data_IF_963771995545
#
_entry.id   IF_963771995545
#
_cell.length_a   1.000
_cell.length_b   1.000
_cell.length_c   1.000
_cell.angle_alpha   90.00
_cell.angle_beta   90.00
_cell.angle_gamma   90.00
#
_symmetry.space_group_name_H-M   'P 1'
#
loop_
_entity.id
_entity.type
_entity.pdbx_description
1 polymer ?
#
# COMPACT_ATOMS: atom_id res chain seq x y z
N UNK A 1 -42.45 8.59 -6.74
CA UNK A 1 -42.81 7.53 -5.50
C UNK A 1 -41.58 6.78 -4.77
N UNK A 2 -40.94 6.97 -3.38
CA UNK A 2 -39.45 6.60 -3.53
C UNK A 2 -40.13 4.74 -2.69
N UNK A 3 -38.76 3.90 -3.93
CA UNK A 3 -39.24 2.55 -3.64
C UNK A 3 -37.97 2.09 -2.22
N UNK A 4 -38.42 1.96 -1.54
CA UNK A 4 -38.49 1.28 -0.33
C UNK A 4 -37.45 0.54 -0.36
N UNK A 5 -36.07 0.06 -0.89
CA UNK A 5 -35.30 -1.28 -0.82
C UNK A 5 -34.82 -1.71 0.62
N UNK A 6 -35.93 -2.77 1.21
CA UNK A 6 -35.79 -3.37 2.84
C UNK A 6 -34.59 -3.94 2.97
N UNK A 7 -34.00 -4.01 2.00
CA UNK A 7 -32.14 -4.56 2.39
C UNK A 7 -31.36 -3.44 2.58
N UNK A 8 -31.44 -2.12 2.19
CA UNK A 8 -30.42 -0.71 2.25
C UNK A 8 -30.71 -0.29 3.52
N UNK A 9 -32.59 0.09 3.56
CA UNK A 9 -33.26 0.80 4.97
C UNK A 9 -32.88 0.42 5.75
N UNK A 10 -32.35 -1.16 6.06
CA UNK A 10 -32.15 -1.72 7.35
C UNK A 10 -30.76 -1.45 7.81
N UNK A 11 -29.91 -1.20 6.88
CA UNK A 11 -27.98 -0.91 6.71
C UNK A 11 -28.29 0.60 7.37
N UNK A 12 -28.87 1.22 6.50
CA UNK A 12 -29.06 3.11 6.85
C UNK A 12 -29.11 3.36 8.02
N UNK A 13 -29.86 2.68 8.75
CA UNK A 13 -30.25 3.01 10.13
C UNK A 13 -29.40 2.38 11.06
N UNK A 14 -28.24 1.90 10.66
CA UNK A 14 -27.32 1.38 11.81
C UNK A 14 -25.90 1.71 11.16
N UNK A 15 -25.50 2.33 9.73
CA UNK A 15 -24.61 2.72 9.67
C UNK A 15 -25.09 4.07 8.74
N UNK A 16 -24.85 5.09 9.09
CA UNK A 16 -24.99 6.60 8.60
C UNK A 16 -23.93 6.83 8.09
N UNK A 17 -24.39 7.13 6.84
CA UNK A 17 -23.82 7.85 5.95
C UNK A 17 -22.15 8.05 6.05
N UNK A 18 -21.75 9.19 7.21
CA UNK A 18 -20.85 9.84 8.01
C UNK A 18 -19.98 8.47 8.59
N UNK A 19 -21.18 7.84 9.21
CA UNK A 19 -20.58 6.89 10.27
C UNK A 19 -19.58 5.90 9.65
N UNK A 20 -19.95 5.14 7.84
CA UNK A 20 -19.27 4.42 7.17
C UNK A 20 -18.22 5.25 6.49
N UNK A 21 -18.35 6.79 6.08
CA UNK A 21 -17.45 7.33 5.59
C UNK A 21 -15.86 6.84 6.64
N UNK A 22 -16.27 7.53 7.86
CA UNK A 22 -15.40 7.45 9.12
C UNK A 22 -15.02 6.58 9.30
N UNK A 23 -15.27 4.98 9.25
CA UNK A 23 -14.86 3.86 9.40
C UNK A 23 -14.33 3.07 8.14
N UNK A 24 -14.57 3.39 7.29
CA UNK A 24 -13.65 3.44 5.65
C UNK A 24 -12.36 4.03 5.73
N UNK A 25 -12.65 5.71 6.31
CA UNK A 25 -11.68 6.51 6.64
C UNK A 25 -10.57 5.97 7.36
N UNK A 26 -11.21 5.67 8.55
CA UNK A 26 -10.46 5.16 9.97
C UNK A 26 -9.39 3.89 9.85
N UNK A 27 -10.11 2.81 8.71
CA UNK A 27 -9.53 2.27 8.79
C UNK A 27 -8.38 1.86 7.68
N UNK A 28 -8.53 2.68 6.56
CA UNK A 28 -7.58 3.09 5.65
C UNK A 28 -6.39 4.12 6.24
N UNK A 29 -6.30 4.71 6.60
CA UNK A 29 -5.67 5.41 7.23
C UNK A 29 -4.18 4.70 8.36
N UNK A 30 -5.06 3.59 8.99
CA UNK A 30 -4.32 2.67 9.63
C UNK A 30 -3.55 2.10 9.54
N UNK A 31 -3.85 1.35 8.23
CA UNK A 31 -3.21 0.39 7.20
C UNK A 31 -1.89 1.32 6.52
N UNK A 32 -2.26 2.50 5.86
CA UNK A 32 -1.11 3.76 5.04
C UNK A 32 -0.44 3.66 6.72
N UNK A 33 -0.79 4.29 7.90
CA UNK A 33 0.19 4.78 8.74
C UNK A 33 0.79 3.33 9.14
N UNK A 34 0.48 2.08 9.44
CA UNK A 34 1.37 0.78 9.39
C UNK A 34 2.39 0.84 8.42
N UNK A 35 2.11 0.49 7.05
CA UNK A 35 3.03 0.64 6.17
C UNK A 35 4.23 2.28 5.99
N UNK A 36 3.98 2.86 6.62
CA UNK A 36 4.19 4.34 6.62
C UNK A 36 5.94 3.71 8.00
N UNK A 37 4.76 3.58 8.81
CA UNK A 37 5.72 3.14 10.40
C UNK A 37 6.61 1.68 9.77
N UNK A 38 6.77 0.50 8.83
CA UNK A 38 7.22 -0.43 8.70
C UNK A 38 8.81 0.06 7.82
N UNK A 39 8.34 1.28 6.93
CA UNK A 39 9.21 2.02 5.89
C UNK A 39 10.18 2.93 7.10
N UNK A 40 9.81 3.04 7.99
CA UNK A 40 10.53 4.04 9.31
C UNK A 40 11.18 3.19 9.99
N UNK A 41 10.93 1.63 10.01
CA UNK A 41 11.43 0.52 10.63
C UNK A 41 12.28 0.23 9.93
N UNK A 42 12.34 0.03 8.30
CA UNK A 42 13.23 -0.26 7.60
C UNK A 42 14.74 0.98 7.96
N UNK A 43 14.98 1.15 9.06
CA UNK A 43 16.60 1.40 9.61
C UNK A 43 17.60 -0.50 9.73
N UNK A 44 16.66 -1.35 10.16
CA UNK A 44 17.89 -2.36 10.44
C UNK A 44 17.90 -3.27 9.60
N UNK A 45 17.52 -3.56 8.22
CA UNK A 45 17.96 -4.12 6.88
C UNK A 45 18.21 -3.81 6.33
N UNK A 46 19.60 -3.02 6.43
CA UNK A 46 20.42 -2.69 5.52
C UNK A 46 21.52 -3.39 5.71
N UNK A 47 21.03 -4.74 5.08
CA UNK A 47 21.90 -5.70 4.85
C UNK A 47 22.83 -4.83 4.35
N UNK A 48 24.24 -4.77 4.48
CA UNK A 48 25.39 -3.90 3.39
C UNK A 48 25.29 -5.15 1.86
N UNK A 49 24.36 -4.79 1.23
CA UNK A 49 24.13 -5.26 -0.07
C UNK A 49 25.06 -5.02 -0.74
N UNK A 50 26.67 -4.88 -0.64
CA UNK A 50 27.86 -4.64 -1.40
C UNK A 50 26.66 -5.20 -2.95
N UNK A 51 26.64 -4.05 -3.51
CA UNK A 51 26.03 -4.61 -5.15
C UNK A 51 26.93 -6.02 -5.67
N UNK A 52 26.47 -7.18 -5.93
CA UNK A 52 26.87 -8.14 -6.37
C UNK A 52 28.13 -7.23 -7.67
N UNK A 53 29.35 -7.24 -6.92
CA UNK A 53 30.28 -6.71 -7.75
C UNK A 53 30.63 -7.99 -9.79
N UNK A 54 29.61 -7.19 -10.52
CA UNK A 54 30.27 -8.23 -11.62
C UNK A 54 31.60 -7.93 -12.22
N UNK A 55 32.57 -8.47 -12.46
CA UNK A 55 33.70 -8.37 -13.50
C UNK A 55 33.12 -7.87 -14.75
N UNK A 56 33.78 -6.61 -15.22
CA UNK A 56 33.19 -6.07 -16.86
C UNK A 56 32.56 -5.13 -16.43
N UNK A 57 32.24 -4.27 -16.35
CA UNK A 57 31.24 -2.98 -16.12
C UNK A 57 29.89 -4.03 -15.99
N UNK A 58 29.20 -4.62 -15.10
CA UNK A 58 28.25 -5.18 -14.99
C UNK A 58 27.72 -5.65 -16.48
N UNK A 59 29.07 -6.90 -17.10
CA UNK A 59 28.10 -7.55 -18.46
C UNK A 59 27.59 -6.33 -18.98
N UNK A 60 27.83 -5.04 -19.21
CA UNK A 60 27.31 -4.18 -20.41
C UNK A 60 27.39 -4.72 -21.57
N UNK A 61 28.59 -5.44 -21.93
CA UNK A 61 28.13 -5.80 -23.36
C UNK A 61 27.44 -7.17 -23.52
N UNK A 62 27.68 -8.09 -22.23
CA UNK A 62 26.41 -8.95 -22.52
C UNK A 62 24.82 -8.86 -22.57
N UNK A 63 24.35 -7.83 -21.86
CA UNK A 63 23.34 -6.72 -21.62
C UNK A 63 23.02 -6.20 -23.23
N UNK A 64 24.14 -6.37 -24.30
CA UNK A 64 23.68 -5.51 -25.68
C UNK A 64 23.97 -3.94 -25.57
N UNK A 65 25.04 -3.75 -24.67
CA UNK A 65 25.40 -2.40 -24.40
C UNK A 65 26.68 -1.88 -25.93
N UNK A 66 26.73 -0.69 -26.44
CA UNK A 66 27.47 -0.44 -27.54
C UNK A 66 29.04 -0.64 -26.97
N UNK A 67 29.82 -0.85 -27.37
CA UNK A 67 31.06 -0.94 -27.39
C UNK A 67 32.37 0.32 -27.20
#
# INVERSE_FOLDING_TARGET
>A
MPFHEPCIDRIADTVGKYEALAWLTGSLSCFVGLGLLALWNEKASKIPFTPKVYPYEILRVELGGEP
#
